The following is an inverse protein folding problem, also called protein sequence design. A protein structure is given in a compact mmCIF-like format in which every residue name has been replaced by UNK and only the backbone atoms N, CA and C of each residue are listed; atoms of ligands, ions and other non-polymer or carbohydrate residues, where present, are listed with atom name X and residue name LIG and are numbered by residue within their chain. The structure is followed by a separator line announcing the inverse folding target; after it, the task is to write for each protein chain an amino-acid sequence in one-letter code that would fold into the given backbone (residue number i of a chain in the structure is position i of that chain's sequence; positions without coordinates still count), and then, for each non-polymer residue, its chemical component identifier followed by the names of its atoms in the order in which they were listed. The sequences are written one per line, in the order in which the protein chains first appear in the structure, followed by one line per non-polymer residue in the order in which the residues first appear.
data_IF_821590245994
#
_entry.id   IF_821590245994
#
_cell.length_a   1.000
_cell.length_b   1.000
_cell.length_c   1.000
_cell.angle_alpha   90.00
_cell.angle_beta   90.00
_cell.angle_gamma   90.00
#
_symmetry.space_group_name_H-M   'P 1'
#
loop_
_entity.id
_entity.type
_entity.pdbx_description
1 polymer ?
#
# COMPACT_ATOMS: atom_id res chain seq x y z
N UNK A 1 7.47 10.60 0.18
CA UNK A 1 5.86 10.30 0.73
C UNK A 1 5.11 11.49 -0.11
N UNK A 2 4.20 11.15 -0.66
CA UNK A 2 3.29 12.11 -2.17
C UNK A 2 2.78 13.17 -1.61
N UNK A 3 2.09 12.65 0.10
CA UNK A 3 1.51 13.94 0.49
C UNK A 3 1.32 13.91 1.98
N UNK A 4 2.59 14.67 2.24
CA UNK A 4 2.65 14.15 3.73
C UNK A 4 1.72 14.71 5.00
N UNK A 5 0.77 16.06 4.29
CA UNK A 5 0.14 17.04 5.32
C UNK A 5 -0.99 15.50 5.57
N UNK A 6 -1.14 14.24 5.24
CA UNK A 6 -2.38 13.57 4.96
C UNK A 6 -1.66 12.82 6.25
N UNK A 7 -0.53 12.80 6.85
CA UNK A 7 -0.30 11.63 7.92
C UNK A 7 -0.52 11.28 9.30
N UNK A 8 -1.56 10.62 9.47
CA UNK A 8 -2.06 10.55 10.54
C UNK A 8 -3.44 10.59 10.39
N UNK A 9 -3.98 10.87 9.48
CA UNK A 9 -5.59 11.31 9.39
C UNK A 9 -5.96 10.15 8.50
N UNK A 10 -7.14 10.13 8.90
CA UNK A 10 -8.26 8.83 8.08
C UNK A 10 -8.70 9.15 6.74
N UNK A 11 -7.76 8.52 5.97
CA UNK A 11 -7.57 8.66 4.31
C UNK A 11 -8.07 7.43 4.26
N UNK A 12 -9.14 7.71 2.97
CA UNK A 12 -9.45 6.29 1.81
C UNK A 12 -8.83 6.57 0.20
N UNK A 13 -9.26 5.52 -0.67
CA UNK A 13 -9.10 5.70 -1.51
C UNK A 13 -10.26 4.98 -2.47
N UNK A 14 -10.59 5.07 -3.93
CA UNK A 14 -11.64 4.66 -4.28
C UNK A 14 -12.91 5.38 -4.52
N UNK A 15 -12.89 6.84 -4.36
CA UNK A 15 -13.57 8.13 -5.12
C UNK A 15 -14.23 7.74 -6.09
N UNK A 16 -14.17 7.33 -7.31
CA UNK A 16 -14.30 7.05 -8.35
C UNK A 16 -15.34 5.70 -8.69
N UNK A 17 -14.98 4.63 -7.87
CA UNK A 17 -15.73 3.83 -7.77
C UNK A 17 -16.81 3.26 -6.53
N UNK A 18 -17.02 4.41 -6.03
CA UNK A 18 -18.22 4.68 -5.05
C UNK A 18 -17.92 3.61 -3.44
N UNK A 19 -16.72 3.03 -3.80
CA UNK A 19 -16.55 2.11 -2.12
C UNK A 19 -15.06 2.32 -2.10
N UNK A 20 -14.41 1.74 -0.94
CA UNK A 20 -13.51 1.93 -0.38
C UNK A 20 -12.41 0.91 -0.40
N UNK A 21 -11.54 1.54 -1.88
CA UNK A 21 -10.64 0.43 -2.38
C UNK A 21 -9.33 0.45 -1.21
N UNK A 22 -8.69 1.33 -0.40
CA UNK A 22 -7.50 1.02 0.41
C UNK A 22 -8.73 2.07 1.76
N UNK A 23 -8.05 1.61 3.00
CA UNK A 23 -7.88 2.49 3.72
C UNK A 23 -6.78 2.97 4.64
N UNK A 24 -6.66 4.17 4.96
CA UNK A 24 -5.06 4.20 6.07
C UNK A 24 -5.62 3.73 7.67
N UNK A 25 -4.44 3.40 8.06
CA UNK A 25 -4.63 3.02 9.26
C UNK A 25 -5.84 3.69 10.98
N UNK A 26 -5.70 4.59 10.39
CA UNK A 26 -6.63 5.60 11.19
C UNK A 26 -8.21 5.54 10.66
N UNK A 27 -8.55 5.49 9.65
CA UNK A 27 -9.72 5.14 9.16
C UNK A 27 -10.36 3.55 9.39
N UNK A 28 -9.14 2.68 9.54
CA UNK A 28 -9.25 1.21 9.92
C UNK A 28 -9.87 1.09 11.30
N UNK A 29 -9.06 1.72 12.31
CA UNK A 29 -9.41 1.83 13.39
C UNK A 29 -10.82 2.35 13.91
N UNK A 30 -11.55 3.14 13.63
CA UNK A 30 -12.88 3.57 13.22
C UNK A 30 -14.18 2.55 12.89
N UNK A 31 -13.53 1.21 12.25
CA UNK A 31 -13.93 0.14 11.74
C UNK A 31 -14.19 0.98 10.48
N UNK A 32 -14.04 1.25 9.37
CA UNK A 32 -13.86 1.61 8.14
C UNK A 32 -12.91 0.02 7.72
N UNK A 33 -13.47 -0.62 7.13
CA UNK A 33 -12.94 -1.39 6.00
C UNK A 33 -13.07 -1.57 3.98
N UNK A 34 -12.21 -2.32 4.06
CA UNK A 34 -12.47 -2.42 2.54
C UNK A 34 -13.47 -2.80 1.97
N UNK A 35 -13.67 -2.35 0.74
CA UNK A 35 -15.52 -2.95 0.15
C UNK A 35 -16.77 -2.09 0.90
N UNK A 36 -16.51 -1.00 1.84
CA UNK A 36 -17.59 -0.73 1.93
C UNK A 36 -17.94 0.48 1.11
N UNK A 37 -19.28 0.61 1.14
CA UNK A 37 -19.76 1.82 0.34
C UNK A 37 -19.29 3.18 0.97
N UNK A 38 -18.94 4.44 0.31
CA UNK A 38 -18.69 5.29 0.43
C UNK A 38 -19.26 6.26 1.73
N UNK A 39 -20.76 6.60 1.27
CA UNK A 39 -21.88 6.65 2.01
C UNK A 39 -21.43 6.35 3.55
N UNK A 40 -21.75 4.65 3.56
CA UNK A 40 -21.44 4.59 4.61
C UNK A 40 -20.39 4.94 5.77
N UNK A 41 -19.18 4.92 4.62
CA UNK A 41 -17.79 5.22 5.54
C UNK A 41 -17.76 6.85 6.05
N UNK A 42 -18.65 7.65 5.18
CA UNK A 42 -19.04 8.75 5.32
C UNK A 42 -19.64 8.71 6.94
N UNK A 43 -20.59 8.42 6.74
CA UNK A 43 -21.93 8.40 8.04
C UNK A 43 -20.68 7.98 9.34
N UNK A 44 -19.49 7.37 9.65
CA UNK A 44 -18.75 6.82 10.28
C UNK A 44 -18.18 7.53 11.00
N UNK A 45 -17.31 8.85 9.72
CA UNK A 45 -16.27 9.90 10.03
C UNK A 45 -17.06 10.66 8.87
N UNK A 46 -17.09 11.70 9.38
CA UNK A 46 -17.65 12.82 8.80
C UNK A 46 -16.62 13.51 8.28
N UNK A 47 -15.48 13.34 8.29
CA UNK A 47 -14.24 14.38 8.37
C UNK A 47 -12.97 13.60 7.38
N UNK A 48 -14.20 11.70 6.80
CA UNK A 48 -12.93 11.18 5.93
C UNK A 48 -12.50 12.00 5.18
N UNK A 49 -11.31 11.95 4.79
CA UNK A 49 -10.51 12.42 3.24
C UNK A 49 -10.59 11.46 2.26
N UNK A 50 -11.57 11.17 1.07
CA UNK A 50 -11.61 10.59 0.36
C UNK A 50 -10.93 10.65 -0.89
N UNK A 51 -9.67 10.01 -1.60
CA UNK A 51 -9.08 10.18 -2.72
C UNK A 51 -9.15 9.58 -3.98
N UNK A 52 -9.11 9.88 -5.15
CA UNK A 52 -9.17 8.94 -6.45
C UNK A 52 -8.34 7.87 -6.25
N UNK A 53 -8.22 7.47 -6.85
CA UNK A 53 -7.10 5.79 -6.93
C UNK A 53 -6.16 6.68 -8.20
N UNK A 54 -5.07 6.66 -7.30
CA UNK A 54 -3.58 6.95 -8.48
C UNK A 54 -2.84 5.82 -9.01
N UNK A 55 -3.36 5.18 -10.22
CA UNK A 55 -3.01 3.63 -10.33
C UNK A 55 -1.20 4.35 -11.27
N UNK A 56 -1.15 5.30 -11.85
CA UNK A 56 -0.07 5.71 -12.68
C UNK A 56 1.36 5.42 -11.67
N UNK A 57 0.63 6.07 -10.21
CA UNK A 57 1.73 5.96 -8.95
C UNK A 57 2.17 4.94 -8.63
N UNK A 58 0.64 4.00 -8.57
CA UNK A 58 0.74 2.90 -7.81
C UNK A 58 1.83 1.95 -8.74
N UNK A 59 1.49 1.68 -9.95
CA UNK A 59 2.49 1.19 -10.72
C UNK A 59 3.63 1.36 -10.81
N UNK A 60 4.19 2.50 -10.66
CA UNK A 60 5.27 3.38 -10.82
C UNK A 60 6.02 2.15 -9.69
N UNK A 61 5.75 2.61 -8.07
CA UNK A 61 5.78 2.24 -7.24
C UNK A 61 6.08 0.36 -7.09
N UNK A 62 5.03 -0.46 -7.78
CA UNK A 62 5.07 -1.78 -7.73
C UNK A 62 6.19 -2.16 -8.35
N UNK A 63 6.49 -1.60 -10.40
CA UNK A 63 7.72 -2.21 -10.59
C UNK A 63 8.54 -2.11 -9.72
N UNK A 64 9.19 -0.45 -9.26
CA UNK A 64 10.51 -0.55 -8.31
C UNK A 64 10.68 -1.53 -7.16
N UNK A 65 9.68 -1.75 -6.26
CA UNK A 65 9.72 -2.80 -5.32
C UNK A 65 9.83 -4.41 -5.86
N UNK A 66 8.75 -4.66 -7.38
CA UNK A 66 9.39 -6.01 -8.14
C UNK A 66 10.79 -5.88 -8.76
N UNK A 67 11.68 -5.00 -8.95
CA UNK A 67 13.04 -4.85 -9.24
C UNK A 67 13.97 -4.79 -8.25
N UNK A 68 13.49 -4.35 -6.70
CA UNK A 68 14.16 -4.86 -5.96
C UNK A 68 14.47 -6.36 -5.63
N UNK A 69 13.46 -7.04 -5.30
CA UNK A 69 13.09 -8.27 -5.09
C UNK A 69 13.88 -8.61 -6.17
N UNK A 70 13.98 -8.83 -7.29
CA UNK A 70 14.79 -9.42 -9.06
C UNK A 70 15.96 -9.20 -8.45
N UNK A 71 16.92 -8.14 -7.57
CA UNK A 71 17.95 -8.04 -7.33
C UNK A 71 18.18 -9.41 -6.29
N UNK A 72 17.58 -10.13 -5.50
CA UNK A 72 17.91 -11.03 -4.27
C UNK A 72 17.37 -11.93 -5.17
N UNK A 73 16.58 -12.04 -6.07
CA UNK A 73 15.99 -13.50 -6.66
C UNK A 73 15.69 -13.38 -7.76
N UNK A 74 15.83 -14.29 -8.94
CA UNK A 74 15.39 -14.08 -10.17
C UNK A 74 13.71 -14.56 -10.28
N UNK A 75 13.72 -16.00 -9.34
CA UNK A 75 12.40 -16.40 -9.87
C UNK A 75 11.05 -15.50 -8.75
N UNK A 76 10.73 -14.57 -9.36
CA UNK A 76 9.94 -12.92 -8.47
C UNK A 76 8.32 -13.68 -9.17
N UNK A 77 7.51 -13.98 -8.82
CA UNK A 77 5.72 -13.97 -9.56
C UNK A 77 5.47 -12.95 -8.57
N UNK A 78 5.01 -12.18 -9.50
CA UNK A 78 4.06 -10.83 -9.51
C UNK A 78 2.75 -11.11 -9.15
N UNK A 79 2.12 -11.09 -7.87
CA UNK A 79 0.43 -12.10 -7.76
C UNK A 79 -0.52 -10.65 -8.09
N UNK A 80 -0.18 -9.41 -6.93
CA UNK A 80 -0.72 -8.40 -7.94
C UNK A 80 0.45 -7.22 -7.03
N UNK A 81 -0.26 -5.57 -7.21
CA UNK A 81 0.48 -4.64 -7.35
C UNK A 81 1.52 -4.16 -6.29
N UNK A 82 1.19 -4.77 -5.30
CA UNK A 82 1.90 -4.73 -3.89
C UNK A 82 2.01 -6.17 -3.03
N UNK A 83 1.95 -7.28 -4.05
CA UNK A 83 2.55 -9.12 -3.56
C UNK A 83 2.89 -9.34 -4.51
N UNK A 84 4.01 -10.28 -4.46
CA UNK A 84 4.39 -11.10 -4.98
C UNK A 84 5.17 -12.56 -4.21
N UNK A 85 5.11 -13.76 -4.83
CA UNK A 85 5.90 -15.19 -4.62
C UNK A 85 7.49 -14.81 -5.28
N UNK A 86 8.11 -15.29 -4.06
CA UNK A 86 9.81 -15.26 -4.26
C UNK A 86 10.44 -16.59 -3.71
N UNK A 87 11.08 -17.54 -4.50
CA UNK A 87 11.80 -18.31 -4.19
C UNK A 87 13.20 -17.90 -3.77
N UNK A 88 13.42 -17.83 -2.55
CA UNK A 88 14.77 -17.06 -1.65
C UNK A 88 15.56 -18.62 -1.15
N UNK A 89 15.22 -19.85 -1.39
CA UNK A 89 16.21 -21.08 -0.98
C UNK A 89 17.50 -20.65 -2.01
N UNK A 90 17.74 -20.15 -3.05
CA UNK A 90 19.09 -19.93 -3.51
C UNK A 90 19.58 -18.23 -3.70
N UNK A 91 18.97 -17.71 -2.35
CA UNK A 91 19.23 -16.07 -2.39
C UNK A 91 20.80 -15.59 -3.46
N UNK A 92 20.85 -14.71 -4.25
CA UNK A 92 21.75 -14.19 -4.63
C UNK A 92 22.94 -13.75 -3.93
N UNK A 93 22.44 -13.04 -3.18
CA UNK A 93 22.95 -11.99 -2.23
C UNK A 93 22.54 -12.19 -0.96
N UNK A 94 23.24 -12.55 -0.11
CA UNK A 94 22.77 -12.91 1.35
C UNK A 94 21.86 -11.74 1.96
N UNK A 95 20.54 -12.12 2.35
CA UNK A 95 19.97 -10.88 3.04
C UNK A 95 20.22 -10.67 4.40
N UNK A 96 21.56 -9.75 4.13
CA UNK A 96 22.38 -9.26 5.32
C UNK A 96 21.56 -7.75 5.20
N UNK A 97 20.67 -7.64 6.42
CA UNK A 97 20.23 -6.55 6.79
C UNK A 97 21.20 -6.13 7.09
N UNK A 98 22.00 -4.93 6.63
CA UNK A 98 22.82 -4.10 7.37
C UNK A 98 21.63 -2.83 7.62
N UNK A 99 20.73 -3.01 8.64
CA UNK A 99 19.59 -1.86 9.28
C UNK A 99 20.86 -1.32 9.99
N UNK A 100 21.38 -0.05 9.54
CA UNK A 100 22.34 0.80 10.26
C UNK A 100 21.94 0.62 11.77
N UNK A 101 22.85 0.30 12.97
CA UNK A 101 22.25 0.74 14.06
C UNK A 101 21.63 1.83 14.07
N UNK A 102 20.87 1.90 14.95
CA UNK A 102 20.60 3.58 15.16
C UNK A 102 21.04 3.34 16.51
N UNK A 103 21.59 4.99 16.62
CA UNK A 103 22.20 5.57 17.70
C UNK A 103 20.16 6.53 17.91
#
# INVERSE_FOLDING_TARGET
MIHPELKGKAVITGRERGIVACASYSAKKMGISRGFPLNQAKIICPDLIILPSDYETYSLFSRRMFNIMRRFTPDVEEYSIDEAFCDITGLRIGLCLLLPERE
#
